data_IF_727479081356
#
_entry.id   IF_727479081356
#
_cell.length_a   1.000
_cell.length_b   1.000
_cell.length_c   1.000
_cell.angle_alpha   90.00
_cell.angle_beta   90.00
_cell.angle_gamma   90.00
#
_symmetry.space_group_name_H-M   'P 1'
#
loop_
_entity.id
_entity.type
_entity.pdbx_description
1 polymer ?
#
# COMPACT_ATOMS: atom_id res chain seq x y z
N UNK A 1 0.00 -25.13 -14.28
CA UNK A 1 1.15 -24.16 -13.55
C UNK A 1 0.69 -24.27 -11.83
N UNK A 2 2.12 -24.52 -10.91
CA UNK A 2 1.64 -25.22 -9.61
C UNK A 2 1.07 -24.15 -8.65
N UNK A 3 0.11 -24.81 -7.66
CA UNK A 3 -0.85 -23.95 -7.33
C UNK A 3 0.07 -22.92 -6.25
N UNK A 4 1.44 -22.88 -5.59
CA UNK A 4 2.45 -21.82 -5.39
C UNK A 4 2.01 -20.66 -6.49
N UNK A 5 2.74 -20.84 -7.29
CA UNK A 5 2.80 -19.93 -8.95
C UNK A 5 1.42 -19.62 -8.96
N UNK A 6 0.17 -19.54 -8.94
CA UNK A 6 -0.76 -19.29 -8.95
C UNK A 6 -1.43 -18.53 -7.83
N UNK A 7 -0.97 -18.82 -6.80
CA UNK A 7 -1.37 -18.32 -5.40
C UNK A 7 -0.56 -16.97 -5.32
N UNK A 8 0.71 -17.23 -5.76
CA UNK A 8 2.04 -16.03 -5.56
C UNK A 8 1.55 -14.67 -6.65
N UNK A 9 0.82 -15.19 -8.04
CA UNK A 9 0.27 -14.67 -8.33
C UNK A 9 -1.30 -14.07 -8.75
N UNK A 10 -2.51 -14.65 -8.24
CA UNK A 10 -4.00 -14.67 -8.49
C UNK A 10 -3.82 -13.92 -6.81
N UNK A 11 -3.46 -14.35 -5.79
CA UNK A 11 -3.74 -13.62 -4.43
C UNK A 11 -3.64 -12.50 -4.25
N UNK A 12 -2.65 -11.88 -4.96
CA UNK A 12 -2.52 -10.51 -4.65
C UNK A 12 -3.06 -9.46 -5.99
N UNK A 13 -3.99 -10.17 -6.91
CA UNK A 13 -4.65 -9.54 -8.02
C UNK A 13 -4.97 -8.31 -7.71
N UNK A 14 -5.53 -8.08 -7.03
CA UNK A 14 -6.52 -6.86 -6.39
C UNK A 14 -5.23 -5.66 -6.28
N UNK A 15 -3.95 -5.84 -5.73
CA UNK A 15 -3.29 -4.80 -5.92
C UNK A 15 -1.77 -4.56 -6.93
N UNK A 16 -2.42 -5.54 -8.21
CA UNK A 16 -1.80 -5.43 -9.27
C UNK A 16 -1.81 -3.79 -9.95
N UNK A 17 -3.21 -3.22 -9.94
CA UNK A 17 -3.32 -2.01 -10.33
C UNK A 17 -2.73 -0.63 -9.29
N UNK A 18 -3.12 -0.76 -7.70
CA UNK A 18 -2.19 0.34 -7.20
C UNK A 18 -0.30 0.15 -7.61
N UNK A 19 -0.08 -0.62 -7.78
CA UNK A 19 1.26 -1.24 -7.84
C UNK A 19 1.52 -0.60 -9.50
N UNK A 20 0.72 -0.43 -10.48
CA UNK A 20 1.06 0.03 -11.82
C UNK A 20 1.07 1.30 -11.72
N UNK A 21 -0.28 1.93 -11.05
CA UNK A 21 -0.22 3.27 -10.75
C UNK A 21 0.89 3.68 -9.97
N UNK A 22 1.24 2.76 -9.05
CA UNK A 22 2.58 3.66 -8.85
C UNK A 22 3.81 3.54 -9.29
N UNK A 23 3.95 2.92 -10.45
CA UNK A 23 5.15 2.84 -11.10
C UNK A 23 4.81 4.16 -12.01
N UNK A 24 3.78 4.04 -12.44
CA UNK A 24 3.54 5.23 -13.44
C UNK A 24 3.75 6.69 -12.68
N UNK A 25 3.04 7.07 -11.40
CA UNK A 25 3.16 8.23 -10.67
C UNK A 25 4.63 8.23 -10.24
N UNK A 26 5.84 7.42 -9.66
CA UNK A 26 6.90 7.40 -10.12
C UNK A 26 8.04 8.11 -11.28
N UNK A 27 7.78 7.68 -12.44
CA UNK A 27 7.97 8.29 -13.54
C UNK A 27 7.56 9.57 -14.34
N UNK A 28 6.19 9.99 -13.52
CA UNK A 28 5.67 11.10 -14.36
C UNK A 28 5.67 12.21 -12.83
N UNK A 29 5.91 12.02 -12.06
CA UNK A 29 6.12 12.64 -11.26
C UNK A 29 7.37 12.92 -10.21
N UNK A 30 7.82 14.59 -10.31
CA UNK A 30 8.85 13.75 -9.67
C UNK A 30 9.22 15.18 -7.98
N UNK A 31 10.25 14.90 -7.39
CA UNK A 31 9.62 15.38 -5.53
C UNK A 31 10.26 17.05 -6.08
N UNK A 32 9.43 17.99 -5.27
CA UNK A 32 9.89 19.11 -5.64
C UNK A 32 11.62 19.62 -4.56
N UNK A 33 12.17 20.33 -5.69
CA UNK A 33 13.45 20.27 -4.53
C UNK A 33 13.44 20.77 -3.50
N UNK A 34 12.71 22.30 -2.83
CA UNK A 34 13.27 23.35 -2.33
C UNK A 34 12.46 22.81 -1.04
N UNK A 35 11.95 22.03 -0.36
CA UNK A 35 11.53 21.30 0.46
C UNK A 35 11.76 21.26 1.91
N UNK A 36 12.81 22.07 2.37
CA UNK A 36 14.17 22.11 3.54
C UNK A 36 13.35 21.94 4.62
N UNK A 37 12.31 21.05 4.85
CA UNK A 37 11.28 21.39 5.98
C UNK A 37 9.64 20.37 6.49
N UNK A 38 9.26 19.96 4.93
CA UNK A 38 8.14 18.99 5.04
C UNK A 38 8.44 17.67 4.78
N UNK A 39 9.76 17.09 4.71
CA UNK A 39 10.17 15.46 4.69
C UNK A 39 9.94 14.94 6.32
N UNK A 40 10.30 15.22 6.99
CA UNK A 40 9.99 15.38 8.45
C UNK A 40 8.82 14.35 8.82
N UNK A 41 7.75 16.23 8.61
CA UNK A 41 6.19 15.53 8.83
C UNK A 41 5.48 14.59 7.80
N UNK A 42 6.14 14.41 6.52
CA UNK A 42 5.57 13.68 6.06
C UNK A 42 6.21 12.40 6.51
N UNK A 43 7.58 11.73 6.55
CA UNK A 43 7.81 10.74 7.01
C UNK A 43 7.15 10.07 8.33
N UNK A 44 7.02 10.86 9.35
CA UNK A 44 6.07 10.55 10.56
C UNK A 44 4.84 10.09 10.28
N UNK A 45 4.11 10.87 9.36
CA UNK A 45 2.56 10.18 9.41
C UNK A 45 3.18 9.34 8.18
N UNK A 46 3.85 8.73 7.88
CA UNK A 46 3.94 7.35 7.00
C UNK A 46 4.59 6.13 7.79
N UNK A 47 5.29 6.57 9.06
CA UNK A 47 5.48 5.71 9.73
C UNK A 47 4.40 5.26 10.32
N UNK A 48 3.38 6.29 10.72
CA UNK A 48 2.06 6.24 11.89
C UNK A 48 1.14 5.41 10.59
N UNK A 49 1.53 5.76 9.46
CA UNK A 49 0.84 4.59 8.23
C UNK A 49 1.12 3.10 8.10
N UNK A 50 2.31 3.30 8.46
CA UNK A 50 3.19 1.59 8.44
C UNK A 50 2.50 1.03 9.85
N UNK A 51 2.66 1.86 10.99
CA UNK A 51 2.08 1.42 12.52
C UNK A 51 0.71 0.45 12.10
N UNK A 52 -0.21 1.21 11.56
CA UNK A 52 -1.32 0.79 10.87
C UNK A 52 -1.63 -0.25 9.89
N UNK A 53 -0.30 -0.18 9.00
CA UNK A 53 -0.76 -1.24 8.46
C UNK A 53 -0.06 -3.10 8.99
N UNK A 54 1.06 -3.03 10.25
CA UNK A 54 0.84 -3.71 11.00
C UNK A 54 -0.28 -4.20 11.94
N UNK A 55 -0.41 -3.34 12.47
CA UNK A 55 -2.51 -3.59 12.77
C UNK A 55 -3.44 -4.47 11.90
N UNK A 56 -3.26 -3.86 10.96
CA UNK A 56 -4.00 -4.02 9.64
C UNK A 56 -3.66 -5.97 9.37
N UNK A 57 -2.39 -5.96 8.74
CA UNK A 57 -1.83 -7.15 8.46
C UNK A 57 -2.29 -8.09 10.26
N UNK A 58 -2.02 -7.79 11.13
CA UNK A 58 -2.48 -8.66 12.36
C UNK A 58 -3.40 -9.02 12.36
N UNK A 59 -4.83 -8.35 12.16
CA UNK A 59 -6.31 -8.69 12.08
C UNK A 59 -6.54 -9.60 10.77
N UNK A 60 -5.90 -9.28 9.75
CA UNK A 60 -6.28 -10.25 8.35
C UNK A 60 -5.37 -11.50 8.58
N UNK A 61 -4.82 -11.74 9.06
CA UNK A 61 -3.78 -12.79 9.90
C UNK A 61 -4.49 -13.85 10.69
N UNK A 62 -4.90 -13.00 12.01
CA UNK A 62 -5.37 -13.77 12.97
C UNK A 62 -6.92 -14.42 12.82
N UNK A 63 -7.53 -12.83 11.59
CA UNK A 63 -8.94 -13.65 11.63
C UNK A 63 -9.18 -14.40 9.64
N UNK A 64 -8.18 -14.67 9.68
CA UNK A 64 -7.86 -16.00 8.27
C UNK A 64 -8.14 -15.43 6.98
N UNK A 65 -7.95 -14.26 7.06
CA UNK A 65 -7.89 -13.34 5.60
C UNK A 65 -7.21 -14.23 4.30
N UNK A 66 -5.95 -14.80 4.50
CA UNK A 66 -5.50 -15.64 3.55
C UNK A 66 -5.90 -16.74 3.47
N UNK A 67 -6.61 -17.37 3.97
CA UNK A 67 -8.23 -18.39 3.78
C UNK A 67 -8.96 -18.61 3.19
N UNK A 68 -9.67 -17.53 3.58
CA UNK A 68 -11.15 -16.78 3.39
C UNK A 68 -11.18 -15.80 2.34
N UNK A 69 -10.18 -14.77 1.93
CA UNK A 69 -10.41 -13.94 0.35
C UNK A 69 -10.06 -14.70 -0.67
N UNK A 70 -9.04 -15.65 -0.68
CA UNK A 70 -8.92 -16.69 -2.06
C UNK A 70 -10.04 -17.44 -1.86
N UNK A 71 -10.91 -18.05 -1.50
CA UNK A 71 -11.38 -19.25 -1.23
C UNK A 71 -13.30 -18.21 -1.50
N UNK A 72 -12.90 -17.21 -1.21
CA UNK A 72 -14.44 -16.18 -1.93
C UNK A 72 -14.36 -16.27 -3.68
N UNK A 73 -13.09 -16.82 -4.27
CA UNK A 73 -13.29 -16.13 -5.57
C UNK A 73 -12.47 -17.89 -5.99
N UNK A 74 -13.12 -18.83 -5.64
CA UNK A 74 -12.96 -20.40 -6.05
C UNK A 74 -11.57 -20.39 -6.52
N UNK A 75 -10.01 -19.71 -5.40
CA UNK A 75 -8.97 -19.75 -5.65
C UNK A 75 -8.64 -20.64 -4.14
N UNK A 76 -7.73 -21.36 -4.17
CA UNK A 76 -7.06 -22.08 -3.09
C UNK A 76 -6.27 -21.18 -2.26
N UNK A 77 -6.32 -21.52 -0.61
CA UNK A 77 -5.85 -20.84 0.16
C UNK A 77 -4.52 -20.42 0.41
N UNK A 78 -4.17 -19.43 0.91
CA UNK A 78 -2.86 -19.38 0.69
C UNK A 78 -2.01 -19.73 1.97
N UNK A 79 -0.66 -20.34 2.03
CA UNK A 79 -0.17 -20.50 2.94
C UNK A 79 -0.16 -19.60 3.83
N UNK A 80 0.08 -19.83 5.30
CA UNK A 80 0.22 -18.83 6.62
C UNK A 80 2.01 -18.09 6.14
N UNK A 81 3.17 -18.75 5.85
CA UNK A 81 4.22 -18.57 5.39
C UNK A 81 4.09 -17.84 4.38
N UNK A 82 3.51 -18.04 2.84
CA UNK A 82 3.64 -16.82 1.97
C UNK A 82 2.90 -15.72 2.50
N UNK A 83 1.73 -15.78 3.36
CA UNK A 83 1.20 -14.54 3.42
C UNK A 83 1.79 -13.70 4.06
N UNK A 84 2.44 -13.95 5.25
CA UNK A 84 3.30 -13.31 6.46
C UNK A 84 4.85 -13.15 5.46
N UNK A 85 5.13 -13.64 4.83
CA UNK A 85 6.62 -13.65 4.09
C UNK A 85 6.19 -12.01 2.90
N UNK A 86 4.99 -12.15 2.16
CA UNK A 86 4.59 -11.25 1.27
C UNK A 86 4.20 -9.64 2.11
N UNK A 87 3.68 -10.05 3.20
CA UNK A 87 3.26 -8.91 4.27
C UNK A 87 4.81 -8.21 4.55
N UNK A 88 5.51 -9.04 5.55
CA UNK A 88 6.93 -8.50 5.89
C UNK A 88 7.59 -8.21 4.98
N UNK A 89 7.64 -8.36 3.53
CA UNK A 89 8.75 -7.75 2.70
C UNK A 89 8.24 -6.45 2.51
N UNK A 90 6.78 -6.01 2.25
CA UNK A 90 6.61 -5.29 1.97
C UNK A 90 6.41 -3.91 2.96
N UNK A 91 6.23 -4.50 4.76
CA UNK A 91 6.77 -3.56 5.53
C UNK A 91 8.06 -3.20 5.49
N UNK A 92 9.44 -4.26 5.21
CA UNK A 92 10.52 -4.01 5.30
C UNK A 92 10.86 -2.87 4.01
N UNK A 93 10.56 -2.90 2.82
CA UNK A 93 10.19 -2.26 1.53
C UNK A 93 9.72 -0.80 1.77
N UNK A 94 8.33 -0.70 2.59
CA UNK A 94 8.31 0.91 2.95
C UNK A 94 8.72 1.33 4.35
N UNK A 95 9.10 0.49 5.42
CA UNK A 95 10.33 1.14 6.07
C UNK A 95 11.97 1.64 5.56
N UNK A 96 12.11 1.05 4.36
CA UNK A 96 13.33 1.47 3.50
C UNK A 96 13.15 2.42 3.20
N UNK A 97 11.83 3.02 2.56
CA UNK A 97 11.18 3.94 2.04
C UNK A 97 11.53 5.03 2.29
N UNK A 98 11.04 5.20 3.74
CA UNK A 98 11.02 6.41 5.13
C UNK A 98 11.99 6.95 4.71
N UNK A 99 13.39 5.88 4.77
CA UNK A 99 14.51 6.17 4.59
C UNK A 99 15.03 7.25 3.21
N UNK A 100 15.03 6.67 2.08
CA UNK A 100 14.58 7.10 1.04
C UNK A 100 14.34 8.22 0.56
N UNK A 101 13.31 7.99 1.27
CA UNK A 101 12.36 10.19 1.22
C UNK A 101 12.97 10.84 1.71
N UNK A 102 13.63 11.04 3.17
CA UNK A 102 14.86 11.42 3.91
C UNK A 102 15.75 12.17 2.74
N UNK A 103 16.67 10.63 1.98
CA UNK A 103 17.34 10.73 1.32
C UNK A 103 17.33 11.89 0.02
N UNK A 104 16.01 12.18 -0.42
CA UNK A 104 16.13 12.61 -1.50
C UNK A 104 15.78 11.18 -2.46
N UNK A 105 15.55 9.97 -2.43
CA UNK A 105 15.88 9.23 -3.20
C UNK A 105 14.65 9.31 -4.13
N UNK A 106 14.68 9.52 -5.45
CA UNK A 106 12.99 9.26 -6.04
C UNK A 106 12.72 7.86 -6.22
N UNK A 107 13.74 6.50 -6.46
CA UNK A 107 12.90 5.26 -6.53
C UNK A 107 11.96 4.99 -5.45
N UNK A 108 12.57 6.02 -4.08
CA UNK A 108 11.84 5.17 -2.62
C UNK A 108 10.40 6.25 -2.86
N UNK A 109 10.34 6.86 -3.80
CA UNK A 109 8.55 7.05 -4.12
C UNK A 109 7.84 6.07 -4.40
N UNK A 110 8.25 4.89 -5.45
CA UNK A 110 7.70 3.91 -5.62
C UNK A 110 6.54 3.07 -4.90
N UNK A 111 7.40 2.79 -3.90
CA UNK A 111 6.66 1.69 -2.31
C UNK A 111 6.07 2.90 -1.88
N UNK A 112 6.30 4.31 -1.69
CA UNK A 112 5.63 5.25 -1.01
C UNK A 112 4.22 5.43 -1.57
N UNK A 113 4.25 5.61 -3.21
CA UNK A 113 3.08 5.40 -3.81
C UNK A 113 2.08 4.49 -3.54
N UNK A 114 2.83 3.13 -3.55
CA UNK A 114 2.10 1.77 -3.67
C UNK A 114 1.05 1.86 -2.31
N UNK A 115 1.63 1.65 -0.96
CA UNK A 115 1.67 2.37 -0.12
C UNK A 115 0.09 2.98 0.18
N UNK A 116 0.01 4.03 -0.20
CA UNK A 116 -1.13 5.01 -0.03
C UNK A 116 -2.09 4.47 -1.10
N UNK A 117 -1.99 4.10 -2.25
CA UNK A 117 -2.68 3.41 -3.42
C UNK A 117 -3.46 2.24 -2.86
N UNK A 118 -2.75 1.40 -1.98
CA UNK A 118 -3.23 -0.10 -1.50
C UNK A 118 -3.91 0.02 -0.15
N UNK A 119 -3.29 0.57 0.95
CA UNK A 119 -4.47 0.88 1.79
C UNK A 119 -5.79 2.11 1.66
N UNK A 120 -5.78 3.12 0.56
CA UNK A 120 -6.82 3.32 0.16
C UNK A 120 -7.59 2.52 -0.08
N UNK A 121 -7.49 1.37 -1.38
CA UNK A 121 -8.23 0.33 -1.57
C UNK A 121 -8.55 -0.65 -0.58
N UNK A 122 -7.73 -0.57 0.65
CA UNK A 122 -8.47 -1.87 1.84
C UNK A 122 -9.13 -1.20 2.38
N UNK A 123 -9.40 -0.14 2.47
CA UNK A 123 -10.30 1.02 3.03
C UNK A 123 -11.70 0.82 2.63
N UNK A 124 -12.09 0.80 1.33
CA UNK A 124 -12.84 0.39 0.84
C UNK A 124 -13.26 -1.31 1.01
N UNK A 125 -12.06 -1.93 0.14
CA UNK A 125 -12.64 -3.63 -0.12
C UNK A 125 -13.15 -4.37 1.23
N UNK A 126 -12.53 -4.44 2.39
CA UNK A 126 -12.94 -4.97 3.42
C UNK A 126 -14.82 -4.38 4.12
N UNK A 127 -14.65 -3.63 4.04
CA UNK A 127 -16.22 -2.70 4.27
C UNK A 127 -17.01 -3.29 3.51
N UNK A 128 -16.87 -3.39 2.04
CA UNK A 128 -17.69 -3.93 1.09
C UNK A 128 -17.71 -5.68 1.25
N UNK A 129 -16.41 -6.45 1.15
CA UNK A 129 -16.71 -7.20 1.85
C UNK A 129 -17.65 -8.23 2.92
N UNK A 130 -17.23 -7.57 3.77
CA UNK A 130 -18.28 -7.27 4.93
C UNK A 130 -19.81 -7.30 4.70
N UNK A 131 -20.14 -6.43 4.15
CA UNK A 131 -21.46 -6.32 3.71
C UNK A 131 -22.09 -7.85 2.46
N UNK A 132 -21.33 -7.91 1.63
CA UNK A 132 -21.72 -8.73 0.89
C UNK A 132 -21.48 -10.62 1.44
N UNK A 133 -20.40 -10.42 2.62
CA UNK A 133 -20.57 -11.82 3.23
C UNK A 133 -21.46 -11.79 4.22
N UNK A 134 -22.10 -11.04 4.42
CA UNK A 134 -23.44 -10.39 5.27
C UNK A 134 -22.68 -10.95 6.97
N UNK A 135 -22.00 -10.24 7.44
CA UNK A 135 -21.05 -10.40 8.73
C UNK A 135 -19.58 -10.15 8.47
N UNK A 136 -18.76 -10.30 10.07
CA UNK A 136 -17.20 -9.08 9.74
C UNK A 136 -16.66 -10.39 8.64
N UNK A 137 -15.59 -9.54 8.08
CA UNK A 137 -14.52 -9.69 6.78
C UNK A 137 -13.38 -9.15 7.70
N UNK A 138 -12.20 -10.52 7.23
CA UNK A 138 -11.06 -10.51 8.22
C UNK A 138 -10.21 -8.98 7.48
N UNK A 139 -10.11 -7.72 8.59
CA UNK A 139 -9.56 -6.82 8.37
C UNK A 139 -10.50 -5.71 8.43
N UNK A 140 -11.70 -5.79 8.87
CA UNK A 140 -12.77 -5.25 9.07
C UNK A 140 -12.46 -3.87 9.81
N UNK A 141 -12.26 -4.06 11.26
CA UNK A 141 -11.80 -2.58 12.18
C UNK A 141 -10.91 -1.68 11.62
N UNK A 142 -9.57 -2.79 11.06
CA UNK A 142 -8.24 -1.76 11.14
C UNK A 142 -8.76 -1.05 9.67
N UNK A 143 -9.02 -1.46 8.48
CA UNK A 143 -9.41 -1.63 7.66
C UNK A 143 -9.70 0.62 6.96
N UNK A 144 -10.77 0.81 7.72
CA UNK A 144 -11.04 2.02 7.84
C UNK A 144 -9.78 3.22 7.92
N UNK A 145 -8.93 2.86 8.89
CA UNK A 145 -8.43 3.53 9.65
C UNK A 145 -6.95 3.50 8.02
N UNK A 146 -6.68 1.81 7.82
CA UNK A 146 -5.74 2.21 6.47
C UNK A 146 -6.36 2.44 4.91
N UNK A 147 -7.58 2.99 5.42
CA UNK A 147 -8.28 3.82 4.08
C UNK A 147 -7.69 5.14 3.73
N UNK A 148 -7.85 5.77 5.31
CA UNK A 148 -7.67 7.34 5.85
C UNK A 148 -6.06 7.39 5.79
N UNK A 149 -5.36 6.75 6.28
CA UNK A 149 -4.15 7.09 6.36
C UNK A 149 -3.19 6.95 4.63
N UNK A 150 -3.85 6.25 4.03
CA UNK A 150 -4.22 5.80 2.32
C UNK A 150 -3.94 7.18 2.00
N UNK A 151 -5.33 7.43 1.71
CA UNK A 151 -5.63 8.86 1.33
C UNK A 151 -4.69 10.01 1.62
N UNK A 152 -4.34 10.04 3.03
CA UNK A 152 -3.74 11.17 3.86
C UNK A 152 -2.48 11.38 3.10
N UNK A 153 -1.30 10.30 2.52
CA UNK A 153 0.05 9.85 2.21
C UNK A 153 -0.22 10.30 0.40
N UNK A 154 -1.10 9.54 -0.11
CA UNK A 154 -1.72 9.88 -1.28
C UNK A 154 -1.50 11.14 -1.55
N UNK A 155 -2.68 12.13 -0.73
CA UNK A 155 -2.44 13.34 -1.26
C UNK A 155 -1.16 14.29 -0.60
N UNK A 156 -0.70 14.21 0.07
CA UNK A 156 0.73 14.78 0.75
C UNK A 156 1.57 14.25 -0.50
N UNK A 157 1.82 13.07 -1.36
CA UNK A 157 2.51 12.89 -2.17
C UNK A 157 2.36 13.75 -3.18
N UNK A 158 1.18 14.20 -3.75
CA UNK A 158 0.72 14.47 -4.70
C UNK A 158 1.10 15.91 -5.02
N UNK A 159 0.95 16.82 -3.45
CA UNK A 159 1.45 18.13 -3.25
C UNK A 159 3.12 18.58 -3.17
N UNK A 160 3.46 17.09 -2.66
CA UNK A 160 5.01 17.47 -2.59
C UNK A 160 5.83 16.56 -3.76
N UNK A 161 5.13 16.48 -4.69
CA UNK A 161 5.64 15.97 -6.28
C UNK A 161 5.30 16.88 -7.47
N UNK A 162 5.86 17.32 -8.46
CA UNK A 162 5.29 17.84 -9.64
C UNK A 162 5.44 17.23 -10.59
N UNK A 163 4.49 17.61 -11.79
CA UNK A 163 4.63 17.06 -13.30
C UNK A 163 5.53 17.62 -13.73
N UNK A 164 6.37 16.23 -14.62
CA UNK A 164 7.37 16.53 -15.44
C UNK A 164 7.71 17.89 -16.19
N UNK A 165 6.09 18.27 -17.05
CA UNK A 165 5.79 19.20 -17.96
C UNK A 165 5.93 20.32 -17.29
N UNK A 166 6.07 20.54 -15.55
CA UNK A 166 5.76 21.67 -15.29
C UNK A 166 7.28 22.45 -15.00
N UNK A 167 8.25 21.50 -14.41
CA UNK A 167 9.51 22.10 -15.01
C UNK A 167 10.47 22.13 -16.27
N UNK A 168 9.58 22.01 -17.66
CA UNK A 168 10.62 22.00 -18.48
C UNK A 168 10.51 23.86 -18.95
N UNK A 169 9.44 24.29 -18.27
CA UNK A 169 8.68 25.50 -18.55
C UNK A 169 9.55 26.60 -18.00
N UNK A 170 10.52 26.37 -16.82
CA UNK A 170 11.29 26.80 -15.95
C UNK A 170 12.69 27.13 -16.36
N UNK A 171 13.03 26.06 -17.08
CA UNK A 171 14.41 26.61 -18.32
C UNK A 171 13.93 27.07 -19.31
#
# INVERSE_FOLDING_TARGET
>A
MNESVQNLLLAPAGLYIPLLIALLLTFTRSPHRDSNGAPVSFVGAFLIGIAIQCAHFIEEFITGFHILFPTLFGLTPVSAELFVGFNVSWLGIWSLAAFGIIRGVRVAYFPVWFFGLAMSLNGVAHPILSVWTGGYFPGLFTSPAAGIIGIVITTRLFRSTASWNNNASDL
#
